data_IF_131279989090
#
_entry.id   IF_131279989090
#
_cell.length_a   1.000
_cell.length_b   1.000
_cell.length_c   1.000
_cell.angle_alpha   90.00
_cell.angle_beta   90.00
_cell.angle_gamma   90.00
#
_symmetry.space_group_name_H-M   'P 1'
#
loop_
_entity.id
_entity.type
_entity.pdbx_description
1 polymer ?
#
# COMPACT_ATOMS: atom_id res chain seq x y z
N UNK A 1 11.81 -22.32 3.29
CA UNK A 1 11.53 -20.56 3.87
C UNK A 1 13.29 -21.11 4.34
N UNK A 2 13.88 -19.47 3.23
CA UNK A 2 15.02 -18.77 3.96
C UNK A 2 14.69 -17.62 5.26
N UNK A 3 15.30 -17.54 6.45
CA UNK A 3 14.85 -17.13 7.33
C UNK A 3 16.57 -16.48 7.54
N UNK A 4 16.59 -15.06 7.63
CA UNK A 4 18.16 -14.31 7.42
C UNK A 4 17.35 -12.99 7.94
N UNK A 5 16.10 -13.06 8.92
CA UNK A 5 16.13 -12.05 9.65
C UNK A 5 16.96 -12.10 10.88
N UNK A 6 16.78 -10.88 12.04
CA UNK A 6 17.32 -11.08 13.11
C UNK A 6 18.94 -10.81 13.05
N UNK A 7 19.77 -10.18 11.70
CA UNK A 7 20.66 -10.06 11.49
C UNK A 7 21.51 -8.81 11.57
N UNK A 8 22.88 -8.38 11.20
CA UNK A 8 23.44 -7.63 10.68
C UNK A 8 23.90 -7.16 9.17
N UNK A 9 22.64 -8.12 8.67
CA UNK A 9 23.07 -7.33 7.15
C UNK A 9 22.74 -6.25 6.78
N UNK A 10 23.11 -5.57 5.80
CA UNK A 10 23.34 -4.32 5.59
C UNK A 10 23.14 -3.82 3.91
N UNK A 11 23.52 -4.90 3.04
CA UNK A 11 22.70 -4.81 1.72
C UNK A 11 22.49 -6.19 0.89
N UNK A 12 22.45 -6.35 0.00
CA UNK A 12 21.38 -7.26 -0.79
C UNK A 12 21.79 -7.51 -2.07
N UNK A 13 23.06 -7.79 -2.56
CA UNK A 13 23.99 -7.95 -3.91
C UNK A 13 23.30 -8.58 -5.01
N UNK A 14 23.83 -8.61 -5.94
CA UNK A 14 23.20 -9.58 -7.14
C UNK A 14 23.74 -10.62 -7.04
N UNK A 15 22.98 -11.96 -7.29
CA UNK A 15 23.22 -13.38 -7.14
C UNK A 15 24.00 -13.52 -5.55
N UNK A 16 23.64 -12.91 -4.98
CA UNK A 16 23.60 -13.35 -3.72
C UNK A 16 22.57 -14.42 -2.91
N UNK A 17 21.53 -14.29 -3.44
CA UNK A 17 20.02 -15.55 -3.08
C UNK A 17 20.30 -16.69 -4.53
N UNK A 18 21.32 -16.59 -5.51
CA UNK A 18 20.42 -16.91 -7.13
C UNK A 18 20.78 -18.95 -6.50
N UNK A 19 21.51 -19.35 -5.68
CA UNK A 19 21.43 -20.58 -5.09
C UNK A 19 20.24 -21.22 -4.25
N UNK A 20 19.48 -20.47 -4.11
CA UNK A 20 18.10 -20.93 -3.35
C UNK A 20 17.17 -21.15 -4.54
N UNK A 21 17.13 -21.86 -5.81
CA UNK A 21 16.02 -21.73 -6.32
C UNK A 21 14.80 -22.58 -6.05
N UNK A 22 14.59 -23.09 -4.91
CA UNK A 22 13.39 -23.80 -4.83
C UNK A 22 12.89 -22.61 -2.96
N UNK A 23 13.32 -21.75 -2.83
CA UNK A 23 13.15 -20.48 -1.83
C UNK A 23 11.48 -20.30 -2.30
N UNK A 24 10.67 -20.93 -1.77
CA UNK A 24 9.48 -19.98 -1.76
C UNK A 24 9.23 -18.82 -0.73
N UNK A 25 9.90 -18.39 0.01
CA UNK A 25 9.59 -17.75 0.65
C UNK A 25 11.30 -17.23 1.60
N UNK A 26 11.26 -15.65 1.82
CA UNK A 26 12.10 -14.93 2.29
C UNK A 26 12.32 -14.03 3.55
N UNK A 27 12.89 -14.78 4.64
CA UNK A 27 12.60 -13.26 5.88
C UNK A 27 13.87 -12.53 6.18
N UNK A 28 14.35 -11.54 5.67
CA UNK A 28 14.83 -10.57 5.85
C UNK A 28 14.97 -9.28 6.75
N UNK A 29 13.66 -9.33 7.58
CA UNK A 29 13.27 -8.52 8.35
C UNK A 29 14.12 -7.88 9.36
N UNK A 30 14.11 -6.71 10.33
CA UNK A 30 15.52 -6.81 11.56
C UNK A 30 16.64 -6.97 11.22
N UNK A 31 16.47 -6.47 10.12
CA UNK A 31 18.20 -6.47 9.50
C UNK A 31 18.51 -4.45 9.60
N UNK A 32 19.63 -3.92 8.63
CA UNK A 32 20.17 -2.59 8.59
C UNK A 32 20.24 -2.60 7.43
N UNK A 33 19.21 -3.51 6.22
CA UNK A 33 19.73 -3.58 4.70
C UNK A 33 19.43 -2.13 4.42
N UNK A 34 20.10 -1.25 3.66
CA UNK A 34 19.65 0.12 3.76
C UNK A 34 19.83 0.04 1.97
N UNK A 35 20.30 -0.75 1.00
CA UNK A 35 20.24 -1.05 -0.54
C UNK A 35 19.96 -2.43 -0.80
N UNK A 36 19.19 -2.31 -1.74
CA UNK A 36 18.66 -4.11 -2.39
C UNK A 36 19.24 -3.36 -3.80
N UNK A 37 20.17 -4.27 -4.37
CA UNK A 37 20.75 -4.53 -5.65
C UNK A 37 19.27 -4.55 -6.95
N UNK A 38 18.70 -4.13 -7.53
CA UNK A 38 18.07 -4.49 -8.83
C UNK A 38 17.52 -5.74 -8.64
N UNK A 39 18.60 -6.87 -8.74
CA UNK A 39 18.47 -7.86 -9.45
C UNK A 39 18.69 -8.95 -7.97
N UNK A 40 18.26 -8.37 -6.92
CA UNK A 40 19.11 -9.05 -5.15
C UNK A 40 18.51 -10.29 -5.87
N UNK A 41 16.98 -10.27 -6.47
CA UNK A 41 15.77 -11.87 -5.76
C UNK A 41 16.29 -12.37 -6.99
N UNK A 42 16.51 -12.06 -8.16
CA UNK A 42 16.91 -13.07 -9.58
C UNK A 42 17.52 -14.36 -9.38
N UNK A 43 16.92 -15.36 -9.81
CA UNK A 43 16.76 -16.88 -9.55
C UNK A 43 16.12 -17.44 -8.74
N UNK A 44 15.32 -16.68 -8.04
CA UNK A 44 14.54 -16.92 -6.98
C UNK A 44 12.85 -17.73 -7.55
N UNK A 45 13.00 -18.11 -8.50
CA UNK A 45 11.88 -18.42 -9.58
C UNK A 45 10.30 -18.66 -8.54
N UNK A 46 10.58 -19.36 -7.77
CA UNK A 46 9.02 -20.07 -7.07
C UNK A 46 8.72 -18.79 -5.72
N UNK A 47 9.34 -17.97 -5.68
CA UNK A 47 9.29 -16.84 -4.41
C UNK A 47 7.54 -16.36 -4.06
N UNK A 48 7.14 -16.38 -3.27
CA UNK A 48 6.05 -16.12 -3.13
C UNK A 48 5.80 -15.22 -1.95
N UNK A 49 6.37 -15.01 -0.97
CA UNK A 49 6.49 -14.28 0.30
C UNK A 49 8.22 -13.80 0.35
N UNK A 50 7.89 -12.24 0.50
CA UNK A 50 9.16 -11.52 0.62
C UNK A 50 8.84 -10.82 1.69
N UNK A 51 9.80 -10.90 3.35
CA UNK A 51 9.66 -9.80 4.34
C UNK A 51 11.17 -9.07 4.57
N UNK A 52 10.51 -7.93 4.07
CA UNK A 52 11.82 -7.08 4.20
C UNK A 52 11.52 -5.78 5.29
N UNK A 53 10.42 -5.96 6.06
CA UNK A 53 10.44 -4.99 7.30
C UNK A 53 11.13 -4.45 8.40
N UNK A 54 11.11 -3.37 8.91
CA UNK A 54 12.42 -3.29 9.88
C UNK A 54 13.35 -3.67 9.66
N UNK A 55 13.67 -2.47 8.43
CA UNK A 55 15.05 -1.97 7.64
C UNK A 55 15.52 -0.75 7.89
N UNK A 56 16.43 -0.36 7.03
CA UNK A 56 16.66 0.55 6.46
C UNK A 56 16.50 0.99 4.99
N UNK A 57 15.81 0.73 4.25
CA UNK A 57 15.77 0.22 2.63
C UNK A 57 15.55 1.93 2.32
N UNK A 58 16.17 2.68 1.33
CA UNK A 58 15.62 3.94 1.51
C UNK A 58 14.99 4.23 -0.18
N UNK A 59 15.01 2.78 -1.24
CA UNK A 59 15.18 3.13 -2.56
C UNK A 59 14.58 1.50 -2.96
N UNK A 60 13.69 1.46 -3.70
CA UNK A 60 13.24 0.07 -4.27
C UNK A 60 13.79 0.56 -5.94
N UNK A 61 14.38 -0.52 -6.34
CA UNK A 61 14.39 -0.18 -8.20
C UNK A 61 13.26 -0.60 -9.13
N UNK A 62 12.95 0.09 -9.88
CA UNK A 62 12.08 -0.36 -11.51
C UNK A 62 12.66 -2.38 -11.60
N UNK A 63 11.42 -2.75 -11.83
CA UNK A 63 11.38 -3.99 -12.23
C UNK A 63 12.10 -5.01 -11.50
N UNK A 64 12.54 -4.15 -10.39
CA UNK A 64 13.57 -5.37 -9.12
C UNK A 64 12.48 -6.87 -9.12
N UNK A 65 11.54 -7.04 -9.38
CA UNK A 65 10.72 -8.24 -9.21
C UNK A 65 10.53 -9.35 -10.29
N UNK A 66 10.76 -8.57 -11.84
CA UNK A 66 10.48 -9.27 -12.98
C UNK A 66 10.88 -10.40 -13.10
N UNK A 67 11.58 -11.47 -12.47
CA UNK A 67 11.33 -12.74 -12.52
C UNK A 67 10.72 -13.43 -11.39
N UNK A 68 10.16 -12.59 -10.58
CA UNK A 68 9.36 -12.85 -9.60
C UNK A 68 7.89 -13.21 -9.25
N UNK A 69 7.65 -13.80 -10.78
CA UNK A 69 6.08 -13.58 -11.00
C UNK A 69 5.00 -14.50 -9.83
N UNK A 70 5.76 -14.96 -9.17
CA UNK A 70 4.79 -16.21 -8.45
C UNK A 70 4.73 -15.37 -7.09
N UNK A 71 5.52 -13.95 -6.75
CA UNK A 71 4.94 -13.54 -5.40
C UNK A 71 3.24 -13.10 -5.33
N UNK A 72 3.06 -13.42 -4.00
CA UNK A 72 1.49 -13.51 -3.67
C UNK A 72 2.16 -12.01 -1.90
N UNK A 73 3.10 -12.08 -1.57
CA UNK A 73 2.99 -10.89 -0.31
C UNK A 73 4.62 -10.51 -0.48
N UNK A 74 4.67 -9.12 -0.53
CA UNK A 74 5.44 -7.77 0.18
C UNK A 74 5.09 -7.48 1.19
N UNK A 75 5.94 -7.64 2.22
CA UNK A 75 6.07 -6.78 3.21
C UNK A 75 7.19 -5.53 3.21
N UNK A 76 7.15 -4.80 3.13
CA UNK A 76 8.60 -3.25 3.28
C UNK A 76 8.13 -2.61 4.20
N UNK A 77 7.05 -2.80 5.41
CA UNK A 77 6.82 -2.12 6.32
C UNK A 77 8.14 -1.16 7.50
N UNK A 78 8.34 -0.05 7.59
CA UNK A 78 9.04 0.14 8.72
C UNK A 78 10.22 0.65 8.37
N UNK A 79 10.10 0.95 6.98
CA UNK A 79 11.67 1.23 6.62
C UNK A 79 11.79 2.69 6.15
N UNK A 80 12.91 3.48 4.56
CA UNK A 80 12.82 4.22 4.95
C UNK A 80 12.58 5.01 3.61
N UNK A 81 11.72 4.19 2.73
CA UNK A 81 11.13 4.39 1.32
C UNK A 81 10.49 5.56 0.98
N UNK A 82 11.03 6.84 0.39
CA UNK A 82 10.28 7.79 -0.39
C UNK A 82 9.55 8.03 -1.54
N UNK A 83 10.22 7.02 -2.28
CA UNK A 83 9.46 6.92 -3.46
C UNK A 83 9.27 5.33 -3.82
N UNK A 84 8.27 4.94 -4.76
CA UNK A 84 7.86 3.47 -5.33
C UNK A 84 7.94 3.57 -6.96
N UNK A 85 9.11 3.52 -7.45
CA UNK A 85 9.44 3.84 -9.10
C UNK A 85 8.32 2.98 -9.72
N UNK A 86 7.86 3.72 -11.09
CA UNK A 86 6.93 3.52 -12.00
C UNK A 86 7.44 1.63 -12.65
N UNK A 87 6.98 0.79 -12.60
CA UNK A 87 7.58 -0.66 -13.10
C UNK A 87 7.88 -1.64 -11.79
N UNK A 88 7.80 -0.78 -10.30
CA UNK A 88 8.42 -1.79 -9.44
C UNK A 88 7.67 -3.40 -9.46
N UNK A 89 6.50 -3.24 -8.97
CA UNK A 89 5.28 -4.18 -9.20
C UNK A 89 4.38 -4.67 -10.42
N UNK A 90 5.30 -4.49 -11.57
CA UNK A 90 4.55 -4.64 -12.67
C UNK A 90 4.51 -5.97 -13.34
N UNK A 91 5.26 -6.95 -12.68
CA UNK A 91 4.90 -8.50 -13.25
C UNK A 91 4.29 -9.49 -11.88
N UNK A 92 3.98 -8.64 -10.84
CA UNK A 92 3.49 -9.19 -9.90
C UNK A 92 1.86 -9.45 -9.73
N UNK A 93 1.08 -9.76 -10.81
CA UNK A 93 -0.24 -10.07 -10.78
C UNK A 93 -1.20 -11.01 -10.14
N UNK A 94 0.12 -11.57 -9.61
CA UNK A 94 -0.22 -12.79 -8.10
C UNK A 94 -0.03 -11.58 -6.66
N UNK A 95 -0.07 -10.96 -6.20
CA UNK A 95 0.70 -10.00 -5.37
C UNK A 95 -1.03 -10.12 -4.52
N UNK A 96 -0.99 -10.43 -3.56
CA UNK A 96 -2.05 -10.14 -2.99
C UNK A 96 -2.08 -9.54 -1.77
N UNK A 97 -0.88 -8.99 -1.06
CA UNK A 97 -0.62 -8.22 -0.08
C UNK A 97 0.64 -7.46 -0.07
N UNK A 98 0.59 -6.29 -0.25
CA UNK A 98 1.55 -5.11 -0.40
C UNK A 98 1.43 -4.16 0.92
N UNK A 99 2.70 -4.40 2.12
CA UNK A 99 2.83 -3.25 3.15
C UNK A 99 4.35 -2.69 2.74
N UNK A 100 3.71 -1.76 2.44
CA UNK A 100 4.41 -0.41 2.39
C UNK A 100 4.32 0.62 3.69
N UNK A 101 3.62 0.20 4.97
CA UNK A 101 3.27 0.95 5.96
C UNK A 101 4.72 1.85 6.85
N UNK A 102 4.90 3.29 7.21
CA UNK A 102 5.94 3.50 8.44
C UNK A 102 7.23 3.77 7.53
N UNK A 103 6.68 4.04 5.83
CA UNK A 103 7.60 4.85 5.13
C UNK A 103 7.80 5.84 5.07
N UNK A 104 8.36 6.59 4.49
CA UNK A 104 8.49 8.20 3.80
C UNK A 104 7.75 8.49 2.71
N UNK A 105 7.05 8.06 1.77
CA UNK A 105 6.40 7.95 0.60
C UNK A 105 6.01 9.24 0.77
N UNK A 106 6.27 9.81 -0.03
CA UNK A 106 5.20 11.41 -0.49
C UNK A 106 4.36 11.24 -1.27
N UNK A 107 4.55 10.14 -2.45
CA UNK A 107 3.34 10.45 -3.02
C UNK A 107 3.50 8.93 -4.12
N UNK A 108 2.14 8.24 -4.69
CA UNK A 108 2.22 7.00 -5.52
C UNK A 108 1.69 7.57 -6.96
N UNK A 109 2.71 7.30 -7.72
CA UNK A 109 2.54 7.80 -9.19
C UNK A 109 1.42 7.15 -9.63
N UNK A 110 0.63 7.66 -10.68
CA UNK A 110 -0.22 6.66 -11.78
C UNK A 110 0.53 5.64 -12.22
N UNK A 111 -0.57 4.27 -12.68
CA UNK A 111 -0.05 2.85 -12.23
C UNK A 111 0.77 2.03 -11.68
N UNK A 112 1.37 2.83 -10.83
CA UNK A 112 2.27 2.16 -10.04
C UNK A 112 1.70 0.56 -9.65
N UNK A 113 0.35 -0.01 -9.57
CA UNK A 113 -0.33 -0.81 -8.95
C UNK A 113 -1.16 -1.38 -10.15
N UNK A 114 -0.87 -0.89 -11.48
CA UNK A 114 -1.96 -1.04 -12.69
C UNK A 114 -2.21 -2.90 -13.00
N UNK A 115 -0.85 -3.85 -12.94
CA UNK A 115 -1.01 -4.51 -13.32
C UNK A 115 -1.15 -5.68 -11.41
N UNK A 116 -1.60 -5.02 -10.45
CA UNK A 116 -1.31 -6.18 -9.50
C UNK A 116 -2.95 -6.21 -8.91
N UNK A 117 -3.37 -6.92 -10.27
CA UNK A 117 -4.77 -7.20 -10.12
C UNK A 117 -5.51 -8.49 -9.29
N UNK A 118 -4.61 -9.01 -8.38
CA UNK A 118 -5.00 -9.67 -7.98
C UNK A 118 -4.67 -9.21 -6.16
N UNK A 119 -4.30 -8.08 -5.76
CA UNK A 119 -3.86 -7.20 -4.68
C UNK A 119 -5.28 -7.22 -4.04
N UNK A 120 -5.05 -8.09 -2.88
CA UNK A 120 -6.50 -7.66 -1.72
C UNK A 120 -6.14 -6.66 -0.38
N UNK A 121 -5.03 -6.63 -0.38
CA UNK A 121 -4.60 -5.70 1.14
C UNK A 121 -3.38 -4.67 0.45
N UNK A 122 -3.53 -3.26 0.58
CA UNK A 122 -2.68 -2.32 0.74
C UNK A 122 -2.79 -1.73 1.53
N UNK A 123 -1.07 -1.58 2.09
CA UNK A 123 -0.57 -1.02 3.26
C UNK A 123 0.13 0.03 3.52
N UNK A 124 -0.51 1.60 3.25
CA UNK A 124 0.58 2.86 3.30
C UNK A 124 0.33 3.74 4.36
N UNK A 125 -0.39 3.14 5.89
CA UNK A 125 -0.43 3.73 6.79
C UNK A 125 0.79 4.41 7.47
N UNK A 126 0.66 5.68 7.59
CA UNK A 126 2.42 5.77 8.70
C UNK A 126 3.35 6.36 7.45
N UNK A 127 2.69 7.23 6.18
CA UNK A 127 3.48 7.69 5.48
C UNK A 127 3.86 9.42 5.40
N UNK A 128 3.92 9.78 4.41
CA UNK A 128 4.00 11.38 4.21
C UNK A 128 3.14 11.79 2.74
N UNK A 129 2.21 10.80 2.91
CA UNK A 129 1.47 10.79 0.89
C UNK A 129 0.30 12.43 1.37
N UNK A 130 0.21 13.13 0.55
CA UNK A 130 -0.44 14.56 0.50
C UNK A 130 -1.46 14.20 -0.29
N UNK A 131 -1.71 13.85 -1.57
CA UNK A 131 -2.42 13.76 -2.57
C UNK A 131 -2.30 12.22 -2.84
N UNK A 132 -3.70 11.07 -3.33
CA UNK A 132 -3.63 10.58 -4.39
C UNK A 132 -4.59 10.98 -6.13
N UNK A 133 -2.61 10.93 -6.47
CA UNK A 133 -3.14 11.25 -7.95
C UNK A 133 -4.16 10.37 -8.88
N UNK A 134 -4.96 10.88 -9.63
CA UNK A 134 -5.55 10.10 -10.57
C UNK A 134 -4.72 8.73 -11.26
N UNK A 135 -5.84 7.56 -11.22
CA UNK A 135 -4.80 6.74 -11.70
C UNK A 135 -3.83 5.89 -10.87
N UNK A 136 -3.31 6.55 -9.61
CA UNK A 136 -2.38 6.17 -8.40
C UNK A 136 -3.30 4.42 -8.06
N UNK A 137 -4.04 4.71 -8.26
CA UNK A 137 -4.85 3.28 -7.89
C UNK A 137 -5.61 2.50 -8.81
N UNK A 138 -5.50 2.75 -10.23
CA UNK A 138 -6.04 2.31 -11.13
C UNK A 138 -5.76 0.59 -11.24
N UNK A 139 -6.72 -0.01 -11.24
CA UNK A 139 -6.08 -2.02 -11.67
C UNK A 139 -6.55 -2.79 -10.23
N UNK A 140 -6.85 -1.71 -9.52
CA UNK A 140 -7.14 -2.64 -8.01
C UNK A 140 -8.58 -3.18 -7.70
N UNK A 141 -9.03 -4.10 -8.57
CA UNK A 141 -10.44 -3.96 -8.55
C UNK A 141 -10.78 -4.85 -7.54
N UNK A 142 -9.97 -5.84 -6.84
CA UNK A 142 -9.93 -6.55 -5.97
C UNK A 142 -9.43 -6.15 -4.32
N UNK A 143 -9.49 -4.86 -5.00
CA UNK A 143 -9.09 -4.47 -3.53
C UNK A 143 -10.13 -4.45 -2.49
N UNK A 144 -9.48 -5.09 -1.21
CA UNK A 144 -10.52 -5.47 -0.12
C UNK A 144 -10.58 -4.16 0.96
N UNK A 145 -9.07 -3.88 1.87
CA UNK A 145 -8.36 -3.63 2.68
C UNK A 145 -7.58 -2.15 1.64
N UNK A 146 -7.50 -1.13 2.06
CA UNK A 146 -7.00 -0.08 1.90
C UNK A 146 -6.64 0.59 3.34
N UNK A 147 -5.04 0.90 3.50
CA UNK A 147 -4.57 1.67 4.85
C UNK A 147 -4.07 3.00 4.41
N UNK A 148 -4.50 3.92 4.54
CA UNK A 148 -4.09 5.62 4.01
C UNK A 148 -3.69 6.87 5.47
N UNK A 149 -4.04 5.85 6.43
CA UNK A 149 -3.78 6.42 7.62
C UNK A 149 -2.95 7.21 8.11
N UNK A 150 -2.96 8.09 8.87
CA UNK A 150 -1.38 8.66 9.27
C UNK A 150 -0.37 9.22 8.54
N UNK A 151 -1.25 9.74 7.35
CA UNK A 151 -0.62 10.20 6.31
C UNK A 151 -0.84 12.25 6.22
N UNK A 152 -0.62 12.59 5.31
CA UNK A 152 -0.93 14.12 5.08
C UNK A 152 -1.99 14.27 4.26
N UNK A 153 -2.81 13.65 3.80
CA UNK A 153 -3.69 14.18 2.85
C UNK A 153 -4.58 15.23 3.61
N UNK A 154 -4.79 16.37 2.35
CA UNK A 154 -5.60 17.19 2.44
C UNK A 154 -7.21 16.85 2.09
N UNK A 155 -7.46 16.24 0.80
CA UNK A 155 -8.40 16.82 -0.45
C UNK A 155 -8.13 15.10 -0.52
N UNK A 156 -9.57 14.90 -1.12
CA UNK A 156 -9.67 14.00 -1.92
C UNK A 156 -10.80 14.29 -2.53
N UNK A 157 -10.26 14.27 -4.38
CA UNK A 157 -10.61 14.08 -5.24
C UNK A 157 -11.95 13.40 -5.62
N UNK A 158 -12.73 13.87 -6.35
CA UNK A 158 -13.81 13.30 -7.09
C UNK A 158 -13.42 11.66 -7.91
N UNK A 159 -13.84 10.68 -8.05
CA UNK A 159 -13.43 9.85 -8.34
C UNK A 159 -12.15 8.86 -7.98
N UNK A 160 -11.61 9.40 -6.96
CA UNK A 160 -10.33 9.35 -6.41
C UNK A 160 -9.59 7.31 -6.21
N UNK A 161 -11.35 6.81 -6.10
CA UNK A 161 -11.49 5.38 -5.43
C UNK A 161 -12.03 4.68 -6.42
N UNK A 162 -12.76 5.16 -7.65
CA UNK A 162 -13.52 4.64 -8.75
C UNK A 162 -13.52 3.23 -9.00
N UNK A 163 -12.07 2.75 -8.94
CA UNK A 163 -11.49 1.03 -9.33
C UNK A 163 -12.15 0.62 -8.57
N UNK A 164 -12.00 1.07 -6.86
CA UNK A 164 -12.21 -0.25 -5.78
C UNK A 164 -13.20 -0.41 -5.93
N UNK A 165 -13.96 -1.40 -6.30
CA UNK A 165 -15.24 -1.79 -6.44
C UNK A 165 -15.56 -2.61 -5.30
N UNK A 166 -14.28 -3.53 -5.06
CA UNK A 166 -14.47 -4.92 -3.99
C UNK A 166 -14.09 -4.41 -2.61
N UNK A 167 -13.45 -3.45 -2.31
CA UNK A 167 -13.25 -2.73 -1.31
C UNK A 167 -14.34 -2.87 -0.27
N UNK A 168 -14.08 -3.30 1.23
CA UNK A 168 -14.83 -3.34 2.42
C UNK A 168 -14.00 -2.46 3.24
N UNK A 169 -12.59 -2.08 3.78
CA UNK A 169 -12.33 -0.82 4.36
C UNK A 169 -11.42 -0.23 4.07
N UNK A 170 -11.99 0.97 4.14
CA UNK A 170 -10.83 1.96 4.56
C UNK A 170 -10.63 2.95 4.98
N UNK A 171 -9.18 2.81 5.26
CA UNK A 171 -8.70 3.76 6.55
C UNK A 171 -7.85 5.06 6.14
N UNK A 172 -8.56 6.34 6.72
CA UNK A 172 -8.09 7.48 6.23
C UNK A 172 -7.95 8.42 7.51
N UNK A 173 -7.63 7.57 8.72
CA UNK A 173 -7.65 8.55 9.92
C UNK A 173 -6.60 9.27 10.17
N UNK A 174 -6.36 10.11 11.15
CA UNK A 174 -5.03 10.99 11.31
C UNK A 174 -4.56 11.50 10.15
N UNK A 175 -5.17 12.17 9.20
CA UNK A 175 -4.84 12.70 8.01
C UNK A 175 -5.50 14.42 8.33
N UNK A 176 -5.48 15.41 7.15
CA UNK A 176 -5.70 16.31 7.33
C UNK A 176 -7.24 17.24 6.54
N UNK A 177 -8.00 16.01 6.08
CA UNK A 177 -9.14 15.86 5.09
C UNK A 177 -10.15 17.18 5.98
N UNK A 178 -10.84 18.04 5.13
CA UNK A 178 -11.53 18.83 5.68
C UNK A 178 -13.01 18.90 5.33
N UNK A 179 -12.73 18.23 3.90
CA UNK A 179 -14.69 18.12 3.16
C UNK A 179 -14.45 16.44 2.67
N UNK A 180 -15.99 16.46 2.50
CA UNK A 180 -16.34 15.26 1.67
C UNK A 180 -17.64 15.93 0.99
N UNK A 181 -16.99 15.02 0.17
CA UNK A 181 -18.71 15.13 -1.13
C UNK A 181 -18.91 14.01 -1.39
N UNK A 182 -20.74 13.40 -2.44
CA UNK A 182 -20.90 12.36 -2.49
C UNK A 182 -20.16 11.79 -3.73
N UNK A 183 -19.57 12.23 -4.00
CA UNK A 183 -18.61 11.68 -5.11
C UNK A 183 -17.05 10.84 -4.52
N UNK A 184 -16.89 11.02 -3.58
CA UNK A 184 -15.59 10.92 -3.39
C UNK A 184 -16.02 8.99 -2.75
N UNK A 185 -16.90 9.08 -2.26
CA UNK A 185 -17.14 7.22 -2.18
C UNK A 185 -17.95 6.40 -3.27
N UNK A 186 -18.55 7.46 -3.96
CA UNK A 186 -20.44 6.43 -4.90
C UNK A 186 -20.14 5.69 -5.26
N UNK A 187 -18.35 5.00 -5.71
CA UNK A 187 -18.34 3.59 -5.99
C UNK A 187 -18.08 2.83 -5.10
N UNK A 188 -17.68 2.78 -3.65
CA UNK A 188 -17.31 1.94 -2.72
C UNK A 188 -18.75 1.39 -2.55
N UNK A 189 -19.52 0.29 -3.36
CA UNK A 189 -20.72 -0.19 -2.76
C UNK A 189 -20.56 -1.11 -1.90
N UNK A 190 -19.34 -1.72 -1.61
CA UNK A 190 -19.29 -2.81 -0.77
C UNK A 190 -18.20 -2.54 0.56
N UNK A 191 -18.73 -1.24 1.02
CA UNK A 191 -17.82 -0.70 1.83
C UNK A 191 -18.50 -1.23 3.05
N UNK A 192 -18.03 -1.57 4.01
CA UNK A 192 -18.64 -1.96 5.63
C UNK A 192 -17.69 -1.05 6.17
N UNK A 193 -16.52 -0.68 6.48
CA UNK A 193 -15.51 -0.53 7.52
C UNK A 193 -15.19 1.48 6.50
N UNK A 194 -15.70 2.46 7.28
CA UNK A 194 -15.11 3.43 6.87
C UNK A 194 -14.26 4.31 8.40
N UNK A 195 -13.00 4.62 8.12
CA UNK A 195 -12.09 5.01 9.26
C UNK A 195 -11.87 6.85 8.70
N UNK A 196 -12.70 7.86 9.37
CA UNK A 196 -11.44 9.19 9.29
C UNK A 196 -11.36 9.98 10.80
N UNK A 197 -11.19 8.98 11.50
CA UNK A 197 -10.90 9.66 12.81
C UNK A 197 -9.56 10.72 12.73
N UNK A 198 -9.67 11.71 13.85
CA UNK A 198 -8.49 12.23 14.23
C UNK A 198 -8.30 13.53 12.62
N UNK A 199 -9.55 14.33 11.81
CA UNK A 199 -9.25 14.53 10.29
C UNK A 199 -10.19 16.06 10.74
N UNK A 200 -9.91 16.63 9.72
CA UNK A 200 -10.90 18.19 10.06
C UNK A 200 -11.87 18.75 9.35
N UNK A 201 -12.53 17.70 9.45
CA UNK A 201 -13.93 17.24 8.75
C UNK A 201 -14.88 18.48 9.78
N UNK A 202 -15.63 19.51 9.40
CA UNK A 202 -16.37 20.41 9.55
C UNK A 202 -17.93 20.07 9.40
N UNK A 203 -18.40 19.48 8.70
CA UNK A 203 -19.99 19.39 8.12
C UNK A 203 -19.98 18.03 7.85
N UNK A 204 -21.46 17.45 8.39
CA UNK A 204 -21.26 15.91 7.92
C UNK A 204 -23.02 16.09 7.16
N UNK A 205 -23.31 15.65 6.12
CA UNK A 205 -24.71 15.83 5.08
C UNK A 205 -24.98 13.94 5.13
N UNK A 206 -25.70 13.66 5.40
CA UNK A 206 -26.71 12.23 4.60
C UNK A 206 -25.98 12.20 3.13
N UNK A 207 -26.41 13.14 2.24
CA UNK A 207 -26.27 12.64 0.67
C UNK A 207 -24.65 11.89 0.76
N UNK A 208 -23.17 12.65 1.37
CA UNK A 208 -22.09 11.82 1.40
C UNK A 208 -21.76 10.25 1.28
N UNK A 209 -22.87 10.04 1.76
CA UNK A 209 -22.73 8.46 2.00
C UNK A 209 -24.26 7.34 1.72
N UNK A 210 -24.53 7.83 0.34
CA UNK A 210 -25.52 7.54 -0.15
C UNK A 210 -25.66 6.20 -0.80
N UNK A 211 -24.28 5.66 -1.35
CA UNK A 211 -23.94 4.98 -2.22
C UNK A 211 -23.65 3.91 -1.07
N UNK A 212 -23.31 3.89 -0.34
CA UNK A 212 -22.31 2.84 0.83
C UNK A 212 -23.33 2.33 1.71
N UNK A 213 -23.99 1.87 1.22
CA UNK A 213 -25.74 1.03 1.59
C UNK A 213 -25.25 0.16 3.10
N UNK A 214 -24.09 -0.83 2.75
CA UNK A 214 -23.65 -1.83 3.78
C UNK A 214 -22.82 -1.10 4.43
N UNK A 215 -22.22 0.36 4.91
CA UNK A 215 -21.33 0.44 5.66
C UNK A 215 -22.05 0.41 7.14
N UNK A 216 -21.30 -0.07 7.65
CA UNK A 216 -21.47 -1.05 9.26
C UNK A 216 -20.97 -0.05 10.17
N UNK A 217 -19.88 0.47 9.92
CA UNK A 217 -18.60 1.26 11.15
C UNK A 217 -18.37 2.47 10.55
N UNK A 218 -18.45 3.81 10.77
CA UNK A 218 -18.21 4.90 10.90
C UNK A 218 -17.23 5.25 12.01
N UNK A 219 -16.09 5.84 11.81
CA UNK A 219 -14.97 6.28 12.74
C UNK A 219 -15.08 7.96 12.22
N UNK A 220 -15.15 9.02 13.05
CA UNK A 220 -15.31 10.40 12.76
C UNK A 220 -14.95 11.19 14.36
N UNK A 221 -14.47 10.36 14.94
CA UNK A 221 -13.83 10.72 16.53
C UNK A 221 -12.79 11.80 15.89
N UNK A 222 -12.49 12.95 16.88
CA UNK A 222 -11.12 14.02 16.64
C UNK A 222 -11.43 14.62 15.53
N UNK A 223 -12.65 15.21 14.78
CA UNK A 223 -12.90 15.85 13.95
C UNK A 223 -13.67 17.01 14.43
N UNK A 224 -14.05 18.33 13.87
CA UNK A 224 -14.68 19.39 13.79
C UNK A 224 -16.13 19.84 13.17
N UNK A 225 -16.18 18.55 13.83
CA UNK A 225 -17.79 18.63 12.94
C UNK A 225 -18.67 19.38 14.56
N UNK A 226 -19.15 20.45 13.47
CA UNK A 226 -20.80 20.93 14.15
C UNK A 226 -21.78 21.10 13.30
N UNK A 227 -23.29 21.32 13.98
CA UNK A 227 -24.70 21.37 13.72
C UNK A 227 -24.64 22.21 12.70
#
# INVERSE_FOLDING_TARGET
>A
MLALHNNRMWKINDRMLNGLRNAEKIGLHNNNIYTLSPKAFDGLLLLKVIHLYDNRITELAPNMFENNILLEEVVLRNNLISTVPQGTFRYLTNLQILDLAGNKITKIDAQTFQQCESLRELWLGGNEIRTINEGSLRGLKNLEMLDLSKNKISEIKNETFKNLVSLKRLYLGSNRISELSSMHFNRLINLRVLSMFNNNLKLLRNEQFVSNKVLEELFLDGNEISD
#
